data_IF_400674452057
#
_entry.id   IF_400674452057
#
_cell.length_a   1.000
_cell.length_b   1.000
_cell.length_c   1.000
_cell.angle_alpha   90.00
_cell.angle_beta   90.00
_cell.angle_gamma   90.00
#
_symmetry.space_group_name_H-M   'P 1'
#
loop_
_entity.id
_entity.type
_entity.pdbx_description
1 polymer ?
#
# COMPACT_ATOMS: atom_id res chain seq x y z
N UNK A 1 4.26 2.23 9.66
CA UNK A 1 3.07 1.86 10.48
C UNK A 1 3.85 0.62 11.77
N UNK A 2 3.01 0.24 12.77
CA UNK A 2 3.51 -0.29 13.95
C UNK A 2 3.69 -1.93 13.38
N UNK A 3 3.59 -3.00 14.52
CA UNK A 3 3.52 -4.32 14.60
C UNK A 3 2.06 -4.87 15.30
N UNK A 4 0.74 -4.91 15.16
CA UNK A 4 -0.06 -5.53 16.14
C UNK A 4 0.77 -6.25 17.19
N UNK A 5 -0.08 -6.73 18.48
CA UNK A 5 -0.06 -7.29 19.31
C UNK A 5 -0.14 -8.91 19.00
N UNK A 6 -1.68 -8.77 18.01
CA UNK A 6 -1.81 -9.91 17.36
C UNK A 6 -2.24 -10.17 16.19
N UNK A 7 -2.32 -11.04 15.79
CA UNK A 7 -2.89 -11.37 13.94
C UNK A 7 -4.69 -10.70 13.89
N UNK A 8 -4.79 -10.03 12.91
CA UNK A 8 -6.38 -9.28 12.88
C UNK A 8 -6.11 -9.13 10.97
N UNK A 9 -7.59 -9.57 10.71
CA UNK A 9 -8.02 -9.57 9.47
C UNK A 9 -7.77 -10.94 8.46
N UNK A 10 -7.92 -10.81 7.33
CA UNK A 10 -8.14 -12.29 6.13
C UNK A 10 -8.03 -11.71 5.22
N UNK A 11 -7.49 -10.45 4.27
CA UNK A 11 -7.27 -10.10 3.42
C UNK A 11 -5.90 -10.06 3.35
N UNK A 12 -4.95 -9.74 2.14
CA UNK A 12 -3.74 -9.76 1.45
C UNK A 12 -2.88 -10.82 1.71
N UNK A 13 -1.59 -10.80 2.40
CA UNK A 13 -0.30 -11.70 2.38
C UNK A 13 0.26 -11.16 3.35
N UNK A 14 1.32 -12.17 3.39
CA UNK A 14 2.47 -12.32 5.02
C UNK A 14 1.85 -11.10 5.99
N UNK A 15 2.93 -10.59 6.13
CA UNK A 15 2.36 -9.40 7.37
C UNK A 15 1.61 -8.95 7.82
N UNK A 16 0.75 -8.71 6.60
CA UNK A 16 -0.40 -7.40 6.27
C UNK A 16 -1.66 -7.59 7.51
N UNK A 17 -1.47 -8.97 7.96
CA UNK A 17 -2.24 -9.32 9.47
C UNK A 17 -1.52 -8.66 10.46
N UNK A 18 -0.56 -8.34 10.99
CA UNK A 18 0.09 -8.05 11.80
C UNK A 18 0.60 -6.18 11.72
N UNK A 19 0.62 -5.93 10.23
CA UNK A 19 1.21 -4.35 10.25
C UNK A 19 0.64 -3.74 10.25
N UNK A 20 0.15 -2.72 11.05
CA UNK A 20 -0.88 -1.62 11.55
C UNK A 20 -0.39 -0.20 11.05
N UNK A 21 -1.42 0.60 10.62
CA UNK A 21 -1.51 2.11 10.48
C UNK A 21 -2.61 2.46 10.96
N UNK A 22 -2.77 3.67 11.62
CA UNK A 22 -4.58 4.00 11.98
C UNK A 22 -5.00 3.10 12.93
N UNK A 23 -4.79 2.01 13.63
CA UNK A 23 -5.48 0.94 14.61
C UNK A 23 -5.71 0.16 13.44
N UNK A 24 -5.77 0.17 12.20
CA UNK A 24 -6.12 -1.04 11.68
C UNK A 24 -4.82 -2.05 10.80
N UNK A 25 -5.03 -3.37 10.81
CA UNK A 25 -3.82 -4.38 10.25
C UNK A 25 -4.35 -4.03 8.93
N UNK A 26 -2.86 -4.19 7.64
CA UNK A 26 -3.59 -4.27 6.35
C UNK A 26 -4.06 -5.54 6.00
N UNK A 27 -4.27 -6.67 6.96
CA UNK A 27 -5.16 -7.20 6.40
C UNK A 27 -6.84 -7.20 6.79
N UNK A 28 -7.08 -6.36 7.78
CA UNK A 28 -8.45 -5.63 7.88
C UNK A 28 -8.92 -4.71 6.68
N UNK A 29 -7.89 -4.23 5.91
CA UNK A 29 -8.48 -3.25 4.68
C UNK A 29 -8.40 -4.23 3.21
N UNK A 30 -9.97 -3.35 2.60
CA UNK A 30 -10.12 -4.29 1.29
C UNK A 30 -8.97 -3.88 0.34
N UNK A 31 -8.49 -4.42 -1.04
CA UNK A 31 -7.48 -4.75 -1.81
C UNK A 31 -7.32 -2.74 -2.16
N UNK A 32 -8.32 -2.50 -2.50
CA UNK A 32 -8.60 -0.80 -2.52
C UNK A 32 -8.62 0.02 -1.82
N UNK A 33 -8.85 0.05 -0.56
CA UNK A 33 -7.95 0.45 0.48
C UNK A 33 -6.66 0.73 0.94
N UNK A 34 -6.49 -0.69 0.97
CA UNK A 34 -4.65 -1.00 1.29
C UNK A 34 -4.24 -0.32 -0.29
N UNK A 35 -4.21 -0.29 -0.93
CA UNK A 35 -3.54 0.15 -2.48
C UNK A 35 -3.62 1.71 -2.44
N UNK A 36 -4.75 2.34 -2.06
CA UNK A 36 -4.89 3.53 -1.65
C UNK A 36 -4.13 4.07 -0.45
N UNK A 37 -3.49 3.59 0.25
CA UNK A 37 -2.26 3.57 1.70
C UNK A 37 -1.02 3.27 1.40
N UNK A 38 -0.70 1.85 0.57
CA UNK A 38 0.23 1.42 0.98
C UNK A 38 1.23 1.86 0.39
N UNK A 39 2.78 1.39 0.86
CA UNK A 39 4.16 1.91 0.34
C UNK A 39 3.97 1.39 -1.04
N UNK A 40 3.42 0.62 -1.79
CA UNK A 40 3.49 -0.12 -3.14
C UNK A 40 2.54 0.75 -3.70
N UNK A 41 0.98 1.46 -3.66
CA UNK A 41 0.27 2.21 -4.12
C UNK A 41 0.64 3.32 -3.90
N UNK A 42 1.84 3.84 -2.82
CA UNK A 42 2.21 5.33 -3.04
C UNK A 42 3.77 5.41 -4.58
N UNK A 43 4.45 4.48 -4.12
CA UNK A 43 5.55 4.03 -4.81
C UNK A 43 4.81 4.06 -6.54
N UNK A 44 4.08 3.47 -7.17
CA UNK A 44 3.08 3.53 -7.93
C UNK A 44 2.40 4.72 -8.75
N UNK A 45 2.04 5.65 -7.46
CA UNK A 45 1.49 6.71 -7.95
C UNK A 45 3.08 7.74 -8.36
N UNK A 46 4.01 7.60 -7.57
CA UNK A 46 4.83 8.32 -8.04
C UNK A 46 5.60 8.28 -9.51
N UNK A 47 5.89 6.89 -9.60
CA UNK A 47 6.80 6.26 -10.36
C UNK A 47 5.69 6.43 -11.84
N UNK A 48 4.20 6.68 -12.11
CA UNK A 48 3.85 7.01 -13.11
C UNK A 48 3.74 8.44 -13.37
N UNK A 49 3.98 9.34 -12.26
CA UNK A 49 4.36 10.40 -12.77
C UNK A 49 5.64 10.97 -13.32
N UNK A 50 6.72 10.06 -12.88
CA UNK A 50 7.88 10.46 -13.77
C UNK A 50 7.91 9.76 -14.78
N UNK A 51 6.77 8.31 -15.45
CA UNK A 51 6.78 7.94 -16.42
C UNK A 51 6.23 8.56 -17.58
N UNK A 52 5.05 9.56 -17.09
CA UNK A 52 4.84 10.51 -18.25
C UNK A 52 5.59 12.00 -18.53
N UNK A 53 6.58 12.10 -17.31
CA UNK A 53 7.64 13.20 -17.44
C UNK A 53 8.56 13.05 -18.33
N UNK A 54 8.98 11.34 -18.47
CA UNK A 54 10.09 11.16 -19.00
C UNK A 54 9.60 10.35 -20.86
N UNK A 55 8.41 9.82 -20.63
CA UNK A 55 7.81 9.99 -22.48
C UNK A 55 7.52 11.18 -22.86
N UNK A 56 7.32 12.08 -22.18
CA UNK A 56 7.16 13.59 -22.58
C UNK A 56 8.28 14.31 -23.32
N UNK A 57 9.35 14.20 -22.45
CA UNK A 57 11.11 14.69 -22.88
C UNK A 57 11.13 13.84 -23.94
N UNK A 58 10.74 12.54 -24.77
CA UNK A 58 11.04 12.16 -25.65
C UNK A 58 10.36 12.42 -27.52
N UNK A 59 9.43 12.85 -27.21
CA UNK A 59 8.76 13.71 -28.24
C UNK A 59 9.07 14.70 -28.65
#
# INVERSE_FOLDING_TARGET
GTIAFDSRGENGFGYDSIFEQEGRTFGEMSDEEKDARSHRGKAFALFEEKLKEYLQKGA
#
